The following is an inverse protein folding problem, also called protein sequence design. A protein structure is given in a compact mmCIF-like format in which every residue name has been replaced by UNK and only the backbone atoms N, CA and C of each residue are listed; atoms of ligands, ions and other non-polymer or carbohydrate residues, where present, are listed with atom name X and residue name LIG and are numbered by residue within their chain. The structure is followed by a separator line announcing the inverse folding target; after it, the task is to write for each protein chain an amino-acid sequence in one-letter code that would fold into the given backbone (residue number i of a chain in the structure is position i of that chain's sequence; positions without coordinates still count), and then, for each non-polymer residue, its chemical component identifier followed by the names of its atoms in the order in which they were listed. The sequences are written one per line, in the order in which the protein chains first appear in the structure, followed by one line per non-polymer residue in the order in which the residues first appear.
data_IF_554015144793
#
_entry.id   IF_554015144793
#
_cell.length_a   1.000
_cell.length_b   1.000
_cell.length_c   1.000
_cell.angle_alpha   90.00
_cell.angle_beta   90.00
_cell.angle_gamma   90.00
#
_symmetry.space_group_name_H-M   'P 1'
#
loop_
_entity.id
_entity.type
_entity.pdbx_description
1 polymer ?
#
# COMPACT_ATOMS: atom_id res chain seq x y z
N UNK A 1 -9.36 23.96 -27.36
CA UNK A 1 -7.98 24.75 -27.09
C UNK A 1 -8.02 24.50 -25.49
N UNK A 2 -6.81 23.52 -25.12
CA UNK A 2 -6.62 23.13 -24.17
C UNK A 2 -5.01 24.10 -23.06
N UNK A 3 -5.69 25.05 -22.35
CA UNK A 3 -4.83 25.55 -21.39
C UNK A 3 -3.52 24.72 -21.02
N UNK A 4 -2.33 24.17 -21.17
CA UNK A 4 -1.78 23.72 -19.95
C UNK A 4 -1.51 24.91 -19.00
N UNK A 5 -2.25 24.58 -17.95
CA UNK A 5 -1.44 25.24 -17.18
C UNK A 5 0.14 25.09 -16.38
N UNK A 6 0.87 26.15 -17.12
CA UNK A 6 2.26 26.21 -16.77
C UNK A 6 2.52 25.96 -15.08
N UNK A 7 2.88 24.97 -14.73
CA UNK A 7 3.46 24.46 -13.34
C UNK A 7 4.39 25.85 -13.31
N UNK A 8 4.15 26.44 -12.16
CA UNK A 8 4.68 27.68 -11.87
C UNK A 8 6.34 27.06 -11.02
N UNK A 9 7.70 26.96 -11.36
CA UNK A 9 8.87 27.08 -10.78
C UNK A 9 8.83 27.57 -9.37
N UNK A 10 9.29 26.19 -8.31
CA UNK A 10 9.03 26.39 -7.07
C UNK A 10 7.27 26.39 -6.54
N UNK A 11 6.04 25.69 -6.71
CA UNK A 11 5.25 25.35 -6.40
C UNK A 11 5.44 23.99 -6.07
N UNK A 12 5.26 23.57 -4.50
CA UNK A 12 5.60 22.37 -4.05
C UNK A 12 4.23 21.50 -4.58
N UNK A 13 4.35 20.58 -5.14
CA UNK A 13 3.05 19.47 -5.24
C UNK A 13 2.41 19.39 -3.85
N UNK A 14 0.93 19.62 -3.44
CA UNK A 14 0.35 19.20 -2.62
C UNK A 14 -0.43 18.38 -2.40
N UNK A 15 0.18 16.91 -1.60
CA UNK A 15 -0.83 15.50 -1.77
C UNK A 15 -2.21 15.76 -2.17
N UNK A 16 -2.93 15.19 -2.67
CA UNK A 16 -3.99 14.88 -2.60
C UNK A 16 -4.86 13.98 -1.32
N UNK A 17 -5.78 14.32 -1.21
CA UNK A 17 -6.40 13.76 -0.45
C UNK A 17 -6.37 12.38 -0.24
N UNK A 18 -6.68 11.28 -1.30
CA UNK A 18 -6.07 10.15 -1.72
C UNK A 18 -5.01 9.54 -1.49
N UNK A 19 -3.93 10.53 -1.58
CA UNK A 19 -2.20 9.96 -1.67
C UNK A 19 -2.50 9.69 0.40
N UNK A 20 -3.04 10.97 1.17
CA UNK A 20 -3.06 11.24 2.49
C UNK A 20 -3.65 9.56 3.21
N UNK A 21 -5.03 9.57 2.30
CA UNK A 21 -5.83 7.89 3.01
C UNK A 21 -5.11 7.37 2.24
N UNK A 22 -4.40 6.66 0.93
CA UNK A 22 -3.36 6.14 0.98
C UNK A 22 -2.36 5.61 2.35
N UNK A 23 -1.72 6.42 2.63
CA UNK A 23 -0.61 6.27 3.93
C UNK A 23 -1.04 6.05 4.97
N UNK A 24 -2.39 6.18 5.46
CA UNK A 24 -3.14 5.99 5.97
C UNK A 24 -3.82 4.47 6.37
N UNK A 25 -3.46 3.97 5.01
CA UNK A 25 -4.16 2.62 5.08
C UNK A 25 -3.11 1.92 4.98
N UNK A 26 -1.90 2.10 4.53
CA UNK A 26 -1.11 1.65 4.68
C UNK A 26 -0.39 1.43 6.18
N UNK A 27 -0.24 2.49 6.90
CA UNK A 27 0.06 2.42 8.08
C UNK A 27 -0.69 1.43 9.07
N UNK A 28 -2.47 1.58 8.55
CA UNK A 28 -3.09 0.28 9.61
C UNK A 28 -2.70 -0.65 8.87
N UNK A 29 -2.56 -1.44 8.04
CA UNK A 29 -2.28 -2.71 7.30
C UNK A 29 -0.90 -3.06 7.73
N UNK A 30 0.27 -2.11 8.37
CA UNK A 30 1.78 -2.51 9.00
C UNK A 30 1.08 -3.30 10.38
N UNK A 31 0.37 -2.43 10.87
CA UNK A 31 -0.08 -2.12 12.58
C UNK A 31 -0.75 -4.00 12.50
N UNK A 32 -2.10 -4.05 11.94
CA UNK A 32 -2.70 -5.17 11.86
C UNK A 32 -1.56 -6.33 11.61
N UNK A 33 -0.63 -6.35 10.52
CA UNK A 33 0.34 -7.02 10.52
C UNK A 33 1.34 -7.78 11.86
N UNK A 34 1.33 -6.37 12.44
CA UNK A 34 2.41 -6.30 13.70
C UNK A 34 1.36 -7.20 15.03
N UNK A 35 -0.04 -6.65 15.07
CA UNK A 35 -0.58 -7.86 15.83
C UNK A 35 -0.67 -8.69 15.75
N UNK A 36 -0.85 -9.40 14.55
CA UNK A 36 -0.81 -10.99 14.71
C UNK A 36 0.47 -11.30 15.03
N UNK A 37 1.65 -10.78 15.03
CA UNK A 37 3.06 -11.08 15.71
C UNK A 37 2.64 -11.44 17.31
N UNK A 38 1.99 -9.58 17.52
CA UNK A 38 2.46 -9.77 19.28
C UNK A 38 1.02 -10.74 19.78
N UNK A 39 0.25 -10.85 19.28
CA UNK A 39 -0.58 -12.47 19.62
C UNK A 39 0.32 -13.72 19.90
N UNK A 40 1.00 -13.71 19.26
CA UNK A 40 2.01 -15.45 19.09
C UNK A 40 3.04 -14.93 18.83
N UNK A 41 4.04 -14.53 19.65
CA UNK A 41 5.35 -14.50 19.59
C UNK A 41 5.97 -15.40 19.51
N UNK A 42 6.88 -15.64 18.52
CA UNK A 42 7.60 -16.99 18.28
C UNK A 42 8.65 -16.61 17.49
N UNK A 43 9.18 -17.16 16.46
CA UNK A 43 10.11 -17.12 15.76
C UNK A 43 9.83 -17.20 14.16
N UNK A 44 8.82 -18.09 13.94
CA UNK A 44 8.18 -18.32 12.76
C UNK A 44 6.85 -17.04 12.39
N UNK A 45 6.61 -16.77 13.25
CA UNK A 45 5.84 -15.25 13.13
C UNK A 45 6.36 -14.32 13.08
N UNK A 46 7.51 -14.14 13.46
CA UNK A 46 8.38 -12.73 13.87
C UNK A 46 9.10 -13.04 12.23
N UNK A 47 9.69 -14.33 11.69
CA UNK A 47 10.27 -14.32 9.88
C UNK A 47 8.53 -14.04 9.19
N UNK A 48 7.88 -14.53 8.88
CA UNK A 48 6.60 -13.95 8.33
C UNK A 48 6.23 -12.76 8.41
N UNK A 49 5.96 -12.26 9.72
CA UNK A 49 5.75 -10.44 9.98
C UNK A 49 6.49 -9.56 9.66
N UNK A 50 8.08 -10.09 9.94
CA UNK A 50 9.08 -9.04 8.91
C UNK A 50 9.18 -9.34 7.67
N UNK A 51 8.78 -10.05 6.91
CA UNK A 51 8.54 -10.42 5.42
C UNK A 51 7.61 -9.87 4.83
N UNK A 52 5.97 -9.89 5.44
CA UNK A 52 4.97 -9.31 5.24
C UNK A 52 5.07 -7.55 5.46
N UNK A 53 5.67 -6.94 6.36
CA UNK A 53 6.48 -6.06 6.56
C UNK A 53 7.00 -5.02 5.59
N UNK A 54 8.20 -5.92 5.55
CA UNK A 54 8.55 -5.59 4.22
C UNK A 54 8.43 -5.30 2.44
N UNK A 55 7.31 -6.11 2.68
CA UNK A 55 6.99 -6.32 0.93
C UNK A 55 5.68 -5.20 1.10
N UNK A 56 4.72 -5.01 1.91
CA UNK A 56 3.99 -3.88 2.55
C UNK A 56 4.94 -2.44 2.37
N UNK A 57 5.92 -2.47 3.13
CA UNK A 57 7.04 -1.42 3.00
C UNK A 57 7.29 -0.93 1.37
N UNK A 58 7.76 -1.95 0.96
CA UNK A 58 8.87 -2.15 -0.67
C UNK A 58 7.22 -1.12 -1.40
N UNK A 59 6.42 -2.05 -1.50
CA UNK A 59 5.02 -1.65 -2.29
C UNK A 59 4.96 0.33 -1.94
N UNK A 60 4.80 0.30 -0.78
CA UNK A 60 4.51 2.07 -0.22
C UNK A 60 5.61 2.91 -0.67
N UNK A 61 6.98 2.39 -0.47
CA UNK A 61 8.07 3.17 -0.69
C UNK A 61 8.09 3.52 -2.63
N UNK A 62 7.83 2.68 -3.46
CA UNK A 62 7.66 2.75 -4.84
C UNK A 62 6.47 3.30 -5.05
N UNK A 63 4.99 3.27 -4.66
CA UNK A 63 3.95 3.71 -4.36
C UNK A 63 4.29 5.22 -3.99
N UNK A 64 5.15 5.71 -3.22
CA UNK A 64 5.67 7.23 -2.69
C UNK A 64 6.27 8.04 -3.98
N UNK A 65 7.33 7.05 -4.00
CA UNK A 65 8.29 7.52 -5.14
C UNK A 65 7.72 7.79 -6.30
N UNK A 66 7.00 6.95 -6.63
CA UNK A 66 6.27 7.28 -8.78
C UNK A 66 5.66 8.64 -8.03
N UNK A 67 4.51 8.45 -7.17
CA UNK A 67 3.88 10.33 -7.01
C UNK A 67 4.33 11.35 -6.78
N UNK A 68 6.01 11.13 -5.72
CA UNK A 68 6.35 12.49 -6.16
C UNK A 68 7.32 12.56 -7.22
N UNK A 69 7.54 11.89 -7.83
CA UNK A 69 8.53 12.08 -9.33
C UNK A 69 7.33 12.16 -10.72
N UNK A 70 6.24 11.75 -10.59
CA UNK A 70 5.35 11.94 -11.47
C UNK A 70 4.00 12.53 -10.74
N UNK A 71 3.67 14.21 -12.01
CA UNK A 71 2.12 14.47 -11.38
C UNK A 71 1.20 13.51 -12.12
N UNK A 72 0.95 12.44 -11.56
CA UNK A 72 0.00 11.86 -12.05
C UNK A 72 -1.17 11.86 -11.69
N UNK A 73 -2.17 11.99 -12.43
CA UNK A 73 -3.87 12.72 -11.86
C UNK A 73 -4.41 12.04 -12.94
N UNK A 74 -5.55 11.69 -12.42
CA UNK A 74 -6.67 11.25 -13.67
C UNK A 74 -7.45 9.45 -12.20
N UNK A 75 -8.68 9.52 -13.16
CA UNK A 75 -9.36 8.71 -12.73
C UNK A 75 -9.04 7.10 -13.00
N UNK A 76 -8.16 6.85 -13.51
CA UNK A 76 -7.94 5.29 -13.42
C UNK A 76 -6.46 5.40 -12.46
N UNK A 77 -5.77 5.85 -12.71
CA UNK A 77 -5.01 6.10 -11.30
C UNK A 77 -5.32 6.34 -9.32
N UNK A 78 -6.30 7.39 -9.28
CA UNK A 78 -7.26 6.88 -8.64
C UNK A 78 -8.31 5.36 -8.14
N UNK A 79 -8.25 5.00 -9.36
CA UNK A 79 -8.83 3.49 -8.97
C UNK A 79 -7.88 2.31 -8.63
N UNK A 80 -6.49 2.91 -9.58
CA UNK A 80 -5.53 1.66 -9.06
C UNK A 80 -5.06 2.30 -7.72
N UNK A 81 -5.50 3.63 -7.27
CA UNK A 81 -5.00 3.50 -5.79
C UNK A 81 -5.76 2.78 -4.31
N UNK A 82 -7.46 2.50 -4.97
CA UNK A 82 -7.71 2.70 -4.23
C UNK A 82 -8.02 0.58 -4.32
N UNK A 83 -7.97 -0.15 -5.79
CA UNK A 83 -7.26 -0.90 -5.47
C UNK A 83 -5.95 -1.75 -5.03
N UNK A 84 -5.16 -1.09 -4.90
CA UNK A 84 -3.92 -1.29 -4.13
C UNK A 84 -3.96 -0.88 -2.66
N UNK A 85 -4.46 -0.11 -2.17
CA UNK A 85 -5.36 -0.45 -0.51
C UNK A 85 -5.67 -1.58 -0.53
N UNK A 86 -6.92 -2.08 -1.48
CA UNK A 86 -7.60 -3.13 -0.75
C UNK A 86 -6.59 -4.68 -0.71
N UNK A 87 -5.96 -4.12 -2.04
CA UNK A 87 -5.03 -5.73 -1.78
C UNK A 87 -3.73 -5.57 -0.28
N UNK A 88 -3.30 -4.39 -0.10
CA UNK A 88 -2.48 -4.19 1.09
C UNK A 88 -3.43 -4.81 2.76
N UNK A 89 -4.84 -4.03 2.35
CA UNK A 89 -5.07 -4.37 3.83
C UNK A 89 -5.73 -6.20 3.41
N UNK A 90 -5.81 -6.37 2.60
CA UNK A 90 -6.42 -7.99 2.28
C UNK A 90 -5.44 -8.91 2.98
N UNK A 91 -4.15 -8.36 2.49
CA UNK A 91 -3.01 -9.03 2.86
C UNK A 91 -1.99 -8.99 4.13
N UNK A 92 -2.95 -7.68 4.87
CA UNK A 92 -2.58 -7.80 6.81
C UNK A 92 -3.44 -8.69 7.05
N UNK A 93 -4.52 -9.03 6.83
CA UNK A 93 -5.92 -9.73 7.19
C UNK A 93 -5.31 -11.06 7.44
N UNK A 94 -4.73 -11.16 6.12
CA UNK A 94 -4.56 -13.07 5.76
C UNK A 94 -2.87 -13.45 6.66
N UNK A 95 -2.39 -12.25 7.61
CA UNK A 95 -1.44 -12.45 8.64
C UNK A 95 -1.75 -13.33 9.96
N UNK A 96 -2.83 -13.14 10.31
CA UNK A 96 -3.57 -13.10 11.38
C UNK A 96 -4.37 -14.97 11.73
N UNK A 97 -4.11 -15.50 12.93
CA UNK A 97 -4.71 -17.03 13.11
C UNK A 97 -6.08 -16.97 13.08
N UNK A 98 -6.92 -17.40 12.19
CA UNK A 98 -7.63 -17.61 12.27
C UNK A 98 -8.51 -16.69 11.15
N UNK A 99 -8.02 -16.23 10.70
CA UNK A 99 -8.29 -15.30 9.37
C UNK A 99 -9.15 -15.61 8.19
N UNK A 100 -10.27 -14.95 7.50
CA UNK A 100 -11.35 -15.02 6.52
C UNK A 100 -10.46 -15.35 5.13
N UNK A 101 -9.12 -15.42 5.17
CA UNK A 101 -8.43 -15.31 4.05
C UNK A 101 -7.18 -16.21 4.56
N UNK A 102 -6.94 -17.51 3.83
CA UNK A 102 -5.40 -18.15 4.00
C UNK A 102 -4.56 -17.67 3.65
N UNK A 103 -3.48 -18.07 4.01
CA UNK A 103 -1.75 -17.50 3.39
C UNK A 103 -1.96 -16.94 1.95
N UNK A 104 -2.46 -18.58 0.99
CA UNK A 104 -2.65 -18.41 -0.49
C UNK A 104 -3.13 -16.81 -0.79
N UNK A 105 -4.46 -16.72 0.01
CA UNK A 105 -5.07 -15.54 -0.73
C UNK A 105 -4.17 -14.31 -0.39
N UNK A 106 -3.39 -14.34 1.16
CA UNK A 106 -2.09 -13.35 1.01
C UNK A 106 -1.04 -12.34 0.05
N UNK A 107 -1.08 -13.67 -0.53
CA UNK A 107 0.24 -13.50 -1.59
C UNK A 107 -0.71 -13.34 -2.84
N UNK A 108 -1.54 -14.14 -3.19
CA UNK A 108 -2.18 -13.38 -4.22
C UNK A 108 -2.60 -11.80 -4.07
N UNK A 109 -3.13 -11.00 -3.25
CA UNK A 109 -3.15 -9.93 -3.39
C UNK A 109 -2.12 -9.16 -3.68
N UNK A 110 -0.94 -9.60 -2.33
CA UNK A 110 0.31 -8.80 -2.53
C UNK A 110 0.61 -9.00 -4.20
N UNK A 111 0.62 -10.05 -4.91
CA UNK A 111 1.35 -10.29 -6.36
C UNK A 111 0.37 -9.17 -7.10
N UNK A 112 -1.06 -9.05 -6.95
CA UNK A 112 -2.25 -8.19 -7.48
C UNK A 112 -1.68 -6.15 -6.93
N UNK A 113 -1.27 -6.53 -5.90
CA UNK A 113 -0.86 -4.86 -5.46
C UNK A 113 0.64 -4.56 -5.93
N UNK A 114 1.55 -5.55 -6.45
CA UNK A 114 2.92 -5.39 -7.38
C UNK A 114 2.27 -4.98 -8.57
N UNK A 115 1.19 -5.58 -9.39
CA UNK A 115 0.99 -5.19 -10.79
C UNK A 115 0.03 -3.72 -10.49
N UNK A 116 -0.28 -2.77 -9.81
CA UNK A 116 -0.52 -1.87 -9.87
C UNK A 116 0.26 -0.50 -9.53
N UNK A 117 1.59 -0.98 -9.60
CA UNK A 117 2.80 -0.32 -9.63
C UNK A 117 3.12 -0.04 -11.07
N UNK A 118 2.49 0.65 -11.56
CA UNK A 118 2.62 0.79 -12.72
C UNK A 118 2.11 2.13 -13.95
#
# INVERSE_FOLDING_TARGET
MFTRSAIKPGEDRKAGWLELFYDLAVVAALGVSNDAFIEHPSFETAYFSLLALAAQFSVWLLTTLIHNRFAIDGIIYRILLLLQMSGILLTAISVGEGSAIDWRGGLISLGFVFLTIG
#
